data_IF_249159084628
#
_entry.id   IF_249159084628
#
_cell.length_a   1.000
_cell.length_b   1.000
_cell.length_c   1.000
_cell.angle_alpha   90.00
_cell.angle_beta   90.00
_cell.angle_gamma   90.00
#
_symmetry.space_group_name_H-M   'P 1'
#
loop_
_entity.id
_entity.type
_entity.pdbx_description
1 polymer ?
#
# COMPACT_ATOMS: atom_id res chain seq x y z
N UNK A 1 5.26 0.30 16.34
CA UNK A 1 6.25 -0.76 15.55
C UNK A 1 5.91 -0.82 14.20
N UNK A 2 7.38 -0.63 13.69
CA UNK A 2 7.68 -1.07 12.26
C UNK A 2 7.90 -2.86 12.18
N UNK A 3 7.98 -3.45 10.77
CA UNK A 3 8.49 -5.00 10.70
C UNK A 3 8.60 -4.49 8.60
N UNK A 4 9.91 -5.08 8.47
CA UNK A 4 9.94 -5.32 7.16
C UNK A 4 10.61 -6.95 7.12
N UNK A 5 9.50 -7.24 5.99
CA UNK A 5 10.61 -8.82 5.63
C UNK A 5 10.24 -8.56 3.88
N UNK A 6 11.43 -9.15 3.97
CA UNK A 6 11.82 -9.53 2.16
C UNK A 6 11.51 -10.98 2.02
N UNK A 7 11.49 -11.23 0.58
CA UNK A 7 10.54 -12.26 0.09
C UNK A 7 9.40 -12.89 0.82
N UNK A 8 8.41 -11.74 1.08
CA UNK A 8 7.43 -12.19 1.93
C UNK A 8 6.47 -13.28 1.29
N UNK A 9 6.02 -13.43 0.05
CA UNK A 9 5.60 -14.29 -0.42
C UNK A 9 6.67 -15.06 -1.47
N UNK A 10 5.70 -16.60 -1.39
CA UNK A 10 6.81 -17.80 -2.39
C UNK A 10 6.81 -17.21 -3.99
N UNK A 11 7.65 -17.10 -4.80
CA UNK A 11 8.24 -16.48 -5.96
C UNK A 11 6.73 -16.51 -6.84
N UNK A 12 6.03 -18.28 -6.82
CA UNK A 12 5.19 -18.16 -7.57
C UNK A 12 4.27 -17.45 -7.56
N UNK A 13 3.47 -17.27 -6.24
CA UNK A 13 2.66 -16.54 -5.69
C UNK A 13 2.80 -15.54 -5.72
N UNK A 14 3.71 -14.69 -5.82
CA UNK A 14 4.03 -13.07 -5.94
C UNK A 14 3.86 -12.60 -7.87
N UNK A 15 4.19 -13.95 -8.39
CA UNK A 15 4.51 -13.63 -10.13
C UNK A 15 2.93 -13.25 -9.97
N UNK A 16 2.21 -14.14 -9.72
CA UNK A 16 0.80 -14.42 -10.30
C UNK A 16 -0.05 -12.59 -9.81
N UNK A 17 0.03 -12.31 -8.82
CA UNK A 17 -0.65 -11.22 -8.36
C UNK A 17 0.21 -10.56 -8.83
N UNK A 18 1.77 -9.99 -9.26
CA UNK A 18 2.33 -9.36 -10.38
C UNK A 18 1.64 -8.91 -11.61
N UNK A 19 1.39 -10.12 -12.30
CA UNK A 19 1.11 -10.39 -13.39
C UNK A 19 -0.42 -9.86 -13.75
N UNK A 20 -1.18 -9.99 -12.37
CA UNK A 20 -2.55 -10.11 -12.61
C UNK A 20 -2.39 -8.08 -12.49
N UNK A 21 -2.07 -7.54 -11.48
CA UNK A 21 -1.46 -5.93 -11.56
C UNK A 21 -0.96 -5.14 -12.93
N UNK A 22 -0.34 -6.05 -13.83
CA UNK A 22 0.55 -5.32 -14.52
C UNK A 22 -0.20 -5.78 -16.10
N UNK A 23 -1.36 -6.70 -15.73
CA UNK A 23 -2.08 -6.91 -16.97
C UNK A 23 -2.41 -5.98 -17.73
N UNK A 24 -2.76 -5.49 -19.33
CA UNK A 24 -2.95 -4.35 -19.71
C UNK A 24 -4.51 -4.40 -19.18
N UNK A 25 -5.68 -5.05 -18.99
CA UNK A 25 -6.64 -5.27 -18.29
C UNK A 25 -6.75 -4.90 -16.93
N UNK A 26 -6.05 -4.70 -16.27
CA UNK A 26 -6.05 -4.01 -14.89
C UNK A 26 -6.49 -2.52 -14.65
N UNK A 27 -8.14 -2.68 -14.43
CA UNK A 27 -8.49 -1.83 -13.97
C UNK A 27 -8.36 -0.70 -13.21
N UNK A 28 -7.42 0.51 -13.52
CA UNK A 28 -7.64 1.59 -12.74
C UNK A 28 -8.28 2.89 -12.65
N UNK A 29 -8.51 3.17 -11.82
CA UNK A 29 -9.09 4.66 -11.31
C UNK A 29 -8.53 5.59 -10.80
N UNK A 30 -8.82 6.61 -11.57
CA UNK A 30 -8.06 7.76 -11.35
C UNK A 30 -8.25 8.39 -10.02
N UNK A 31 -7.30 8.71 -9.09
CA UNK A 31 -7.54 9.42 -7.75
C UNK A 31 -6.73 10.79 -8.04
N UNK A 32 -7.40 11.48 -7.59
CA UNK A 32 -6.92 12.90 -7.16
C UNK A 32 -6.55 12.81 -5.24
N UNK A 33 -5.13 12.82 -5.01
CA UNK A 33 -4.46 12.43 -3.55
C UNK A 33 -4.86 13.69 -2.48
N UNK A 34 -6.13 13.48 -1.68
CA UNK A 34 -5.75 14.29 -0.43
C UNK A 34 -6.44 15.54 -0.44
N UNK A 35 -7.95 15.66 0.43
CA UNK A 35 -8.22 16.88 -0.06
C UNK A 35 -7.29 18.10 0.17
N UNK A 36 -7.57 19.63 0.03
CA UNK A 36 -7.16 20.61 -0.01
C UNK A 36 -6.74 20.94 1.83
N UNK A 37 -5.62 21.03 1.95
CA UNK A 37 -5.33 21.00 3.26
C UNK A 37 -4.91 19.94 3.91
N UNK A 38 -4.77 18.95 3.59
CA UNK A 38 -3.86 17.97 4.18
C UNK A 38 -2.48 17.73 4.45
N UNK A 39 -2.31 18.12 5.81
CA UNK A 39 -0.54 18.31 5.94
C UNK A 39 0.43 19.07 5.01
N UNK A 40 -0.29 20.40 5.02
CA UNK A 40 0.87 21.60 4.05
C UNK A 40 0.78 21.35 2.50
N UNK A 41 0.07 20.28 1.89
CA UNK A 41 -0.16 20.27 0.50
C UNK A 41 -0.81 21.36 0.02
N UNK A 42 0.36 21.80 -0.86
CA UNK A 42 -0.27 23.03 -1.92
C UNK A 42 -0.76 22.70 -3.27
N UNK A 43 -0.32 21.82 -3.64
CA UNK A 43 -0.81 21.45 -5.24
C UNK A 43 -1.58 19.65 -5.01
N UNK A 44 -2.62 19.20 -6.07
CA UNK A 44 -2.78 18.31 -6.42
C UNK A 44 -2.19 17.47 -6.87
N UNK A 45 -1.61 16.20 -5.65
CA UNK A 45 -1.23 14.83 -6.31
C UNK A 45 -2.29 14.00 -6.63
N UNK A 46 -1.72 13.45 -7.80
CA UNK A 46 -2.42 12.45 -8.64
C UNK A 46 -1.99 10.90 -8.74
N UNK A 47 -2.80 9.67 -8.52
CA UNK A 47 -2.21 8.82 -9.13
C UNK A 47 -3.44 8.10 -9.39
N UNK A 48 -2.93 6.59 -9.63
CA UNK A 48 -4.31 5.66 -9.60
C UNK A 48 -4.35 4.35 -8.51
N UNK A 49 -5.68 4.03 -8.50
CA UNK A 49 -5.77 3.72 -7.56
C UNK A 49 -6.79 2.09 -7.96
N UNK A 50 -7.06 1.05 -7.81
CA UNK A 50 -7.79 0.21 -8.06
C UNK A 50 -7.92 -0.55 -6.58
N UNK A 51 -9.42 -0.25 -5.82
CA UNK A 51 -9.96 -0.31 -4.61
C UNK A 51 -10.60 -2.28 -5.05
N UNK A 52 -10.00 -2.71 -3.84
CA UNK A 52 -9.97 -4.55 -4.45
C UNK A 52 -11.25 -5.05 -3.21
N UNK A 53 -11.41 -4.33 -2.00
CA UNK A 53 -11.68 -4.74 -0.79
C UNK A 53 -11.86 -3.24 0.07
N UNK A 54 -13.48 -3.18 0.90
CA UNK A 54 -13.67 -1.95 1.37
C UNK A 54 -14.69 -2.72 2.88
N UNK A 55 -15.02 -2.63 3.82
CA UNK A 55 -15.80 -3.20 4.47
C UNK A 55 -17.34 -2.16 4.36
N UNK A 56 -17.50 -0.85 3.79
CA UNK A 56 -17.74 0.16 3.33
C UNK A 56 -19.02 -0.09 2.16
N UNK A 57 -18.78 -0.90 1.20
CA UNK A 57 -19.08 -1.13 -0.32
C UNK A 57 -18.66 -2.36 -0.79
N UNK A 58 -19.95 -2.66 -1.06
CA UNK A 58 -20.08 -3.85 -2.13
C UNK A 58 -19.23 -3.70 -3.13
N UNK A 59 -18.26 -4.39 -3.69
CA UNK A 59 -16.87 -4.24 -4.93
C UNK A 59 -17.28 -5.48 -5.40
N UNK A 60 -17.81 -5.08 -6.83
CA UNK A 60 -17.80 -6.41 -7.58
C UNK A 60 -16.49 -7.14 -7.87
N UNK A 61 -16.03 -8.21 -7.66
CA UNK A 61 -14.96 -8.82 -8.22
C UNK A 61 -15.20 -9.81 -9.28
N UNK A 62 -15.31 -9.21 -10.48
CA UNK A 62 -15.80 -9.51 -11.79
C UNK A 62 -14.27 -9.90 -12.46
N UNK A 63 -13.45 -9.56 -12.13
CA UNK A 63 -11.99 -10.23 -12.21
C UNK A 63 -11.07 -11.08 -11.44
N UNK A 64 -11.68 -11.98 -10.24
CA UNK A 64 -11.15 -12.34 -9.31
C UNK A 64 -9.94 -11.89 -8.29
N UNK A 65 -9.72 -10.23 -8.65
CA UNK A 65 -8.76 -9.51 -7.82
C UNK A 65 -8.63 -9.93 -6.49
N UNK A 66 -9.88 -9.86 -5.57
CA UNK A 66 -9.50 -10.14 -4.09
C UNK A 66 -9.69 -11.98 -4.21
N UNK A 67 -9.96 -12.57 -5.16
CA UNK A 67 -9.84 -13.75 -4.89
C UNK A 67 -8.25 -14.71 -4.91
N UNK A 68 -7.24 -14.03 -5.85
CA UNK A 68 -5.93 -13.65 -6.00
C UNK A 68 -5.16 -13.53 -5.05
N UNK A 69 -5.19 -12.09 -3.92
CA UNK A 69 -5.13 -10.97 -3.06
C UNK A 69 -5.15 -12.13 -1.89
N UNK A 70 -6.38 -12.25 -1.53
CA UNK A 70 -6.76 -12.77 -0.10
C UNK A 70 -6.03 -13.86 0.67
N UNK A 71 -5.57 -14.68 -0.10
CA UNK A 71 -4.47 -16.00 0.56
C UNK A 71 -3.50 -15.70 1.20
N UNK A 72 -3.02 -14.14 1.17
CA UNK A 72 -1.71 -12.95 1.31
C UNK A 72 -2.57 -12.93 3.49
N UNK A 73 -3.66 -13.11 3.86
CA UNK A 73 -3.96 -13.26 5.29
C UNK A 73 -3.01 -14.58 5.71
N UNK A 74 -3.09 -15.35 5.06
CA UNK A 74 -2.45 -16.40 5.60
C UNK A 74 -1.10 -16.61 5.84
N UNK A 75 -0.36 -15.56 5.45
CA UNK A 75 0.82 -15.17 5.32
C UNK A 75 1.26 -14.13 6.04
N UNK A 76 0.37 -12.92 6.75
CA UNK A 76 0.38 -12.00 7.44
C UNK A 76 -0.10 -13.01 8.85
N UNK A 77 -0.68 -14.21 8.97
CA UNK A 77 -0.38 -15.13 10.29
C UNK A 77 0.61 -15.85 10.59
N UNK A 78 1.28 -16.55 9.56
CA UNK A 78 2.61 -17.22 9.65
C UNK A 78 3.88 -16.51 9.47
N UNK A 79 3.75 -15.62 8.80
CA UNK A 79 5.50 -14.17 8.85
C UNK A 79 5.25 -13.47 9.85
N UNK A 80 3.85 -12.88 10.40
CA UNK A 80 4.19 -11.71 11.65
C UNK A 80 3.82 -11.89 13.15
N UNK A 81 2.83 -13.27 12.90
CA UNK A 81 2.46 -13.48 14.24
C UNK A 81 0.74 -12.30 14.79
N UNK A 82 0.21 -12.01 13.18
CA UNK A 82 -0.54 -11.15 13.08
C UNK A 82 -2.00 -11.77 12.30
N UNK A 83 -2.53 -12.47 13.85
CA UNK A 83 -4.26 -12.33 13.42
C UNK A 83 -5.31 -11.69 12.76
N UNK A 84 -5.81 -11.68 11.33
CA UNK A 84 -6.57 -10.19 11.00
C UNK A 84 -8.11 -10.73 11.23
N UNK A 85 -8.38 -9.66 12.11
CA UNK A 85 -9.42 -10.03 13.02
C UNK A 85 -10.85 -9.63 11.71
N UNK A 86 -10.21 -8.44 11.00
CA UNK A 86 -11.29 -7.53 10.57
C UNK A 86 -10.51 -6.43 9.32
N UNK A 87 -11.06 -6.71 7.58
CA UNK A 87 -10.35 -5.61 6.83
C UNK A 87 -10.71 -4.61 6.50
N UNK A 88 -10.32 -3.63 6.84
CA UNK A 88 -10.74 -2.61 6.37
C UNK A 88 -10.78 -2.02 5.06
N UNK A 89 -9.73 -1.87 4.71
CA UNK A 89 -9.76 -2.08 3.16
C UNK A 89 -8.21 -2.71 2.50
N UNK A 90 -8.64 -2.92 0.97
CA UNK A 90 -7.44 -3.32 0.59
C UNK A 90 -7.39 -2.36 -0.94
N UNK A 91 -6.20 -1.40 -1.12
CA UNK A 91 -6.19 -0.91 -2.64
C UNK A 91 -4.74 -1.59 -3.04
N UNK A 92 -4.87 -1.27 -4.34
CA UNK A 92 -3.68 -1.25 -5.44
C UNK A 92 -3.53 -0.32 -5.95
N UNK A 93 -2.14 0.22 -5.22
CA UNK A 93 -1.61 1.66 -5.85
C UNK A 93 -0.72 1.73 -6.61
N UNK A 94 -0.94 2.78 -7.79
CA UNK A 94 0.33 3.09 -8.89
C UNK A 94 0.26 4.90 -8.70
N UNK A 95 1.20 4.29 -8.25
CA UNK A 95 2.21 6.26 -8.33
C UNK A 95 2.82 6.72 -9.78
N UNK A 96 2.56 7.48 -10.72
CA UNK A 96 3.31 7.43 -11.68
C UNK A 96 4.52 8.19 -11.49
N UNK A 97 5.29 7.99 -12.39
CA UNK A 97 6.70 9.33 -12.55
C UNK A 97 5.83 10.73 -13.53
N UNK A 98 5.99 11.55 -12.94
CA UNK A 98 5.64 12.82 -13.24
C UNK A 98 6.83 13.57 -13.50
N UNK A 99 7.62 12.98 -13.79
CA UNK A 99 9.44 13.69 -13.79
C UNK A 99 9.84 14.75 -13.23
N UNK A 100 9.46 14.90 -11.58
CA UNK A 100 9.33 15.72 -10.72
C UNK A 100 9.60 15.11 -9.42
N UNK A 101 11.14 15.25 -8.55
CA UNK A 101 11.05 15.19 -7.31
C UNK A 101 10.25 15.79 -6.27
N UNK A 102 8.81 14.74 -5.55
CA UNK A 102 8.39 15.30 -4.40
C UNK A 102 7.63 14.53 -3.66
N UNK A 103 7.75 14.63 -2.46
CA UNK A 103 7.13 14.22 -1.37
C UNK A 103 5.61 14.64 -1.43
N UNK A 104 4.99 13.12 -1.41
CA UNK A 104 3.41 12.87 -0.75
C UNK A 104 3.08 13.35 0.13
N UNK A 105 1.90 13.91 0.27
CA UNK A 105 1.95 14.35 1.82
C UNK A 105 1.39 13.11 2.79
N UNK A 106 1.72 13.87 3.86
CA UNK A 106 1.99 13.15 5.29
C UNK A 106 0.41 12.99 5.47
N UNK A 107 0.25 11.33 5.68
CA UNK A 107 -1.10 10.98 6.03
C UNK A 107 -1.36 9.82 6.80
N UNK A 108 -2.26 9.40 7.55
CA UNK A 108 -2.96 8.21 7.98
C UNK A 108 -3.90 7.78 7.32
N UNK A 109 -3.68 6.64 6.86
CA UNK A 109 -4.93 6.16 6.08
C UNK A 109 -6.19 6.31 6.76
N UNK A 110 -6.18 6.03 7.98
CA UNK A 110 -7.37 5.62 8.50
C UNK A 110 -7.58 6.49 10.59
N UNK A 111 -8.56 7.17 10.50
CA UNK A 111 -8.69 8.44 11.81
C UNK A 111 -8.34 7.23 13.06
N UNK A 112 -8.29 6.25 13.11
CA UNK A 112 -8.41 5.31 14.48
C UNK A 112 -7.30 4.27 14.87
N UNK A 113 -6.95 3.44 15.37
CA UNK A 113 -6.00 2.92 15.67
C UNK A 113 -6.06 1.57 14.21
N UNK A 114 -5.15 1.47 13.63
CA UNK A 114 -5.18 0.09 12.48
C UNK A 114 -3.79 -0.60 12.32
N UNK A 115 -3.82 -1.36 11.63
CA UNK A 115 -2.38 -1.94 11.03
C UNK A 115 -2.30 -1.72 9.57
N UNK A 116 -1.20 -1.15 9.20
CA UNK A 116 -1.18 -0.88 7.54
C UNK A 116 0.15 -2.00 7.21
N UNK A 117 -0.61 -3.08 5.94
CA UNK A 117 0.31 -3.75 5.62
C UNK A 117 1.06 -3.10 3.87
N UNK A 118 1.81 -2.54 3.37
CA UNK A 118 2.14 -1.79 2.16
C UNK A 118 3.01 -3.28 1.93
N UNK A 119 2.73 -4.15 0.86
CA UNK A 119 3.67 -4.99 -0.11
C UNK A 119 3.60 -4.58 -1.21
N UNK A 120 5.17 -4.24 -1.53
CA UNK A 120 5.57 -4.00 -2.57
C UNK A 120 5.66 -4.86 -3.69
N UNK A 121 5.19 -4.16 -5.02
CA UNK A 121 5.14 -4.69 -6.09
C UNK A 121 6.26 -5.29 -7.06
N UNK A 122 6.51 -3.61 -6.98
CA UNK A 122 7.97 -3.29 -8.01
C UNK A 122 9.53 -2.69 -7.20
N UNK A 123 10.58 -2.77 -7.69
CA UNK A 123 11.52 -2.20 -7.12
C UNK A 123 11.47 -0.53 -8.05
N UNK A 124 12.11 0.57 -6.78
CA UNK A 124 11.56 1.88 -6.92
C UNK A 124 12.42 2.09 -5.86
N UNK A 125 13.97 2.76 -6.54
CA UNK A 125 15.06 3.15 -5.60
C UNK A 125 14.49 4.47 -5.38
N UNK A 126 14.10 5.30 -6.04
CA UNK A 126 13.63 6.94 -6.13
C UNK A 126 12.89 6.97 -4.92
N UNK A 127 11.45 6.35 -4.54
CA UNK A 127 10.11 6.36 -4.09
C UNK A 127 10.03 5.86 -2.73
N UNK A 128 10.96 5.44 -2.01
CA UNK A 128 10.82 4.71 -0.70
C UNK A 128 9.61 5.04 0.50
N UNK A 129 8.97 4.27 1.10
CA UNK A 129 8.12 5.00 2.33
C UNK A 129 9.00 5.68 3.49
N UNK A 130 8.08 6.67 3.20
CA UNK A 130 8.76 8.02 4.35
C UNK A 130 8.30 7.56 5.96
N UNK A 131 8.42 7.83 6.97
CA UNK A 131 7.94 8.46 8.29
C UNK A 131 8.29 9.14 8.95
N UNK A 132 7.29 10.31 9.32
CA UNK A 132 7.52 11.54 10.49
C UNK A 132 8.72 11.88 11.12
N UNK A 133 9.63 10.88 11.51
CA UNK A 133 10.48 10.31 12.50
C UNK A 133 11.83 10.18 11.98
N UNK A 134 12.06 10.15 10.33
CA UNK A 134 13.00 10.68 9.92
C UNK A 134 13.63 9.08 8.77
N UNK A 135 12.75 8.29 10.01
CA UNK A 135 13.44 6.92 8.97
C UNK A 135 12.54 6.43 7.41
N UNK A 136 12.78 5.40 6.94
CA UNK A 136 12.67 5.26 5.32
C UNK A 136 13.02 3.98 5.00
N UNK A 137 12.19 3.26 4.25
CA UNK A 137 11.69 2.03 4.05
C UNK A 137 11.79 1.79 2.49
N UNK A 138 13.16 1.63 1.72
CA UNK A 138 13.37 1.06 0.56
C UNK A 138 12.03 0.08 -0.39
N UNK A 139 11.54 0.50 -1.21
CA UNK A 139 10.75 0.17 -2.06
C UNK A 139 10.90 -1.16 -2.85
N UNK A 140 11.12 -2.46 -2.69
CA UNK A 140 11.91 -3.28 -3.21
C UNK A 140 10.73 -4.50 -3.20
N UNK A 141 10.73 -4.83 -4.56
CA UNK A 141 9.64 -6.14 -5.27
C UNK A 141 9.68 -7.22 -4.34
N UNK A 142 8.44 -7.78 -3.51
CA UNK A 142 8.15 -8.92 -3.09
C UNK A 142 8.41 -8.43 -1.07
N UNK A 143 8.60 -7.23 -1.06
CA UNK A 143 9.23 -6.82 0.37
C UNK A 143 7.62 -6.57 1.19
N UNK A 144 7.69 -6.82 2.01
CA UNK A 144 5.98 -6.20 2.99
C UNK A 144 6.60 -5.34 4.00
N UNK A 145 6.01 -4.48 3.79
CA UNK A 145 6.40 -3.12 5.37
C UNK A 145 4.80 -3.72 5.73
N UNK A 146 4.29 -3.46 7.45
CA UNK A 146 4.13 -4.07 8.38
C UNK A 146 4.08 -2.63 9.44
N UNK A 147 3.31 -1.55 9.76
CA UNK A 147 3.52 -1.09 10.58
C UNK A 147 1.95 -0.54 11.29
N UNK A 148 1.87 -0.19 12.52
CA UNK A 148 0.50 0.12 12.72
C UNK A 148 0.16 2.12 12.50
N UNK A 149 -0.64 2.04 12.45
CA UNK A 149 -1.56 3.30 11.83
C UNK A 149 -2.73 4.07 12.57
N UNK A 150 -3.44 5.05 12.32
CA UNK A 150 -4.11 5.64 13.33
C UNK A 150 -3.61 7.23 13.52
N UNK A 151 -4.49 7.83 14.19
CA UNK A 151 -4.62 9.41 14.65
C UNK A 151 -3.17 9.81 15.19
N UNK A 152 -2.07 9.00 15.59
CA UNK A 152 -0.93 9.74 16.25
C UNK A 152 0.08 10.09 15.17
N UNK A 153 0.76 11.16 15.32
CA UNK A 153 1.64 11.93 13.96
C UNK A 153 2.94 10.83 14.04
N UNK A 154 3.20 10.26 14.59
CA UNK A 154 4.43 9.34 14.75
C UNK A 154 3.84 8.31 13.42
N UNK A 155 2.65 7.81 13.40
CA UNK A 155 2.19 6.89 12.73
C UNK A 155 1.87 7.42 10.89
N UNK A 156 2.19 8.53 10.70
CA UNK A 156 1.94 9.21 9.51
C UNK A 156 3.33 8.54 8.77
N UNK A 157 2.68 8.45 7.94
CA UNK A 157 3.75 8.09 6.55
C UNK A 157 3.12 9.22 4.87
N UNK A 158 4.77 9.07 4.20
CA UNK A 158 4.11 9.89 2.89
C UNK A 158 5.40 8.74 1.83
N UNK A 159 5.37 8.96 0.52
CA UNK A 159 6.56 8.98 -0.23
C UNK A 159 6.69 9.30 -1.10
N UNK A 160 8.02 9.73 -1.33
CA UNK A 160 8.47 10.38 -2.97
C UNK A 160 7.57 10.03 -4.51
N UNK A 161 7.51 10.76 -5.62
CA UNK A 161 7.16 10.56 -6.67
C UNK A 161 8.58 9.72 -7.41
N UNK A 162 7.78 8.33 -7.84
CA UNK A 162 9.14 7.98 -8.50
C UNK A 162 9.88 8.38 -9.97
N UNK A 163 11.30 8.51 -9.86
CA UNK A 163 11.93 8.82 -11.01
C UNK A 163 12.86 8.01 -11.97
N UNK A 164 12.96 6.40 -11.21
CA UNK A 164 13.50 5.36 -12.25
C UNK A 164 12.78 4.32 -12.85
N UNK A 165 11.70 4.66 -12.19
CA UNK A 165 10.46 3.75 -13.06
C UNK A 165 9.37 4.79 -13.47
N UNK A 166 8.70 4.08 -14.39
CA UNK A 166 7.46 4.58 -14.80
C UNK A 166 5.99 4.56 -13.96
N UNK A 167 6.40 3.55 -12.92
CA UNK A 167 5.64 3.94 -11.78
C UNK A 167 5.71 2.66 -10.60
N UNK A 168 5.51 3.20 -9.63
CA UNK A 168 5.70 2.60 -8.16
C UNK A 168 4.31 2.18 -7.65
N UNK A 169 4.34 0.74 -7.39
CA UNK A 169 3.19 -0.37 -7.45
C UNK A 169 3.29 -1.16 -5.74
N UNK A 170 1.91 -0.72 -5.10
CA UNK A 170 1.64 -1.06 -3.78
C UNK A 170 0.46 -1.37 -3.60
N UNK A 171 0.03 -3.15 -2.77
CA UNK A 171 -0.67 -3.39 -2.27
C UNK A 171 -0.73 -2.72 -0.93
N UNK A 172 -1.95 -1.70 -0.75
CA UNK A 172 -2.38 -1.50 0.76
C UNK A 172 -3.15 -1.69 1.35
N UNK A 173 -3.28 -2.51 2.72
CA UNK A 173 -3.97 -3.49 3.55
C UNK A 173 -4.14 -2.31 4.52
N UNK A 174 -5.05 -2.00 5.20
CA UNK A 174 -6.00 -1.26 6.28
C UNK A 174 -6.71 -2.52 6.82
N UNK A 175 -6.29 -2.60 8.12
CA UNK A 175 -6.26 -4.04 9.15
C UNK A 175 -6.75 -3.88 10.36
N UNK A 176 -7.58 -4.57 11.21
CA UNK A 176 -7.90 -4.37 12.50
C UNK A 176 -7.57 -6.04 13.14
N UNK A 177 -7.07 -6.22 14.02
CA UNK A 177 -6.56 -7.60 14.69
C UNK A 177 -5.10 -7.47 15.83
N UNK A 178 -4.94 -8.69 16.19
CA UNK A 178 -3.59 -8.77 17.04
C UNK A 178 -2.56 -9.64 16.60
N UNK A 179 -1.52 -9.01 17.69
CA UNK A 179 -0.35 -9.97 17.19
C UNK A 179 -0.29 -10.69 18.68
N UNK A 180 0.46 -12.37 18.28
CA UNK A 180 0.29 -13.07 19.32
C UNK A 180 1.84 -13.61 19.29
#
# INVERSE_FOLDING_TARGET
MRRVIDDFLPRGYFNEIKQMIEHPAFRWNFSSILPEGYHGQTEKDWYFMKRIYTENEHIEDAFGYWQTIRPMFYFFEEKLNFLTEHVISVNVNSMMNQGRKRAHGWHNDCPYKHYVALFYINTCNTAPTLFEDGSEVEHIENRLLFFEGGDHIDNRHSTNLPLDVERRLAINFNLQGSLF
#
